data_IF_487649927441
#
_entry.id   IF_487649927441
#
_cell.length_a   1.000
_cell.length_b   1.000
_cell.length_c   1.000
_cell.angle_alpha   90.00
_cell.angle_beta   90.00
_cell.angle_gamma   90.00
#
_symmetry.space_group_name_H-M   'P 1'
#
loop_
_entity.id
_entity.type
_entity.pdbx_description
1 polymer ?
#
# COMPACT_ATOMS: atom_id res chain seq x y z
N UNK A 1 -10.95 15.09 8.86
CA UNK A 1 -10.72 15.52 7.35
C UNK A 1 -9.56 16.41 7.84
N UNK A 2 -8.54 16.65 9.15
CA UNK A 2 -7.21 16.74 9.51
C UNK A 2 -6.25 15.81 9.03
N UNK A 3 -6.84 14.39 9.55
CA UNK A 3 -5.74 13.46 9.68
C UNK A 3 -5.91 12.58 8.48
N UNK A 4 -6.80 13.05 7.07
CA UNK A 4 -6.71 12.78 5.86
C UNK A 4 -5.47 13.74 5.18
N UNK A 5 -5.41 14.80 5.31
CA UNK A 5 -4.64 15.61 4.77
C UNK A 5 -2.97 15.85 5.31
N UNK A 6 -3.34 15.53 7.03
CA UNK A 6 -1.73 14.65 7.35
C UNK A 6 -0.55 13.53 6.86
N UNK A 7 -2.12 12.65 6.67
CA UNK A 7 -1.75 11.22 5.99
C UNK A 7 -0.98 11.90 4.39
N UNK A 8 -1.95 12.55 3.37
CA UNK A 8 -1.73 12.62 2.62
C UNK A 8 -0.27 13.77 2.39
N UNK A 9 0.25 14.50 3.24
CA UNK A 9 1.14 15.31 3.36
C UNK A 9 2.89 13.94 3.54
N UNK A 10 2.22 13.15 4.55
CA UNK A 10 3.49 11.98 4.66
C UNK A 10 3.61 11.09 3.29
N UNK A 11 2.65 11.24 2.64
CA UNK A 11 3.00 10.22 1.74
C UNK A 11 3.56 11.18 0.52
N UNK A 12 3.37 12.24 0.10
CA UNK A 12 4.20 12.90 -0.26
C UNK A 12 5.74 13.10 -0.13
N UNK A 13 5.86 13.14 1.36
CA UNK A 13 7.12 13.06 1.80
C UNK A 13 7.78 11.95 1.27
N UNK A 14 6.95 10.66 1.64
CA UNK A 14 7.56 9.37 1.12
C UNK A 14 7.99 9.33 -0.46
N UNK A 15 7.19 9.66 -0.83
CA UNK A 15 7.26 9.77 -2.59
C UNK A 15 8.45 10.39 -2.61
N UNK A 16 9.07 11.61 -1.95
CA UNK A 16 10.58 12.07 -2.53
C UNK A 16 11.36 11.41 -2.17
N UNK A 17 11.39 11.03 -1.07
CA UNK A 17 12.86 10.13 0.00
C UNK A 17 12.59 8.79 -0.66
N UNK A 18 11.36 8.10 -1.74
CA UNK A 18 11.67 7.17 -2.66
C UNK A 18 11.93 7.32 -3.89
N UNK A 19 12.36 8.41 -4.89
CA UNK A 19 12.75 8.74 -5.85
C UNK A 19 13.98 9.48 -5.14
N UNK A 20 14.55 10.55 -4.37
CA UNK A 20 15.88 10.61 -3.85
C UNK A 20 16.64 9.35 -3.94
N UNK A 21 16.18 7.73 -3.44
CA UNK A 21 16.67 6.98 -3.63
C UNK A 21 16.79 5.94 -4.40
N UNK A 22 15.69 5.88 -5.43
CA UNK A 22 15.49 5.24 -6.57
C UNK A 22 15.17 5.79 -8.06
N UNK A 23 15.59 4.90 -8.88
CA UNK A 23 15.40 5.32 -10.55
C UNK A 23 13.83 5.39 -10.64
N UNK A 24 13.43 6.48 -11.72
CA UNK A 24 11.93 6.15 -11.78
C UNK A 24 11.53 5.35 -12.64
N UNK A 25 10.58 4.53 -11.86
CA UNK A 25 10.13 3.26 -12.69
C UNK A 25 8.61 3.77 -12.96
N UNK A 26 9.11 3.96 -14.69
CA UNK A 26 7.72 4.37 -15.33
C UNK A 26 7.46 3.20 -16.29
N UNK A 27 5.89 2.87 -16.04
CA UNK A 27 5.66 2.04 -17.04
C UNK A 27 5.57 2.22 -18.12
N UNK A 28 6.13 1.08 -19.42
CA UNK A 28 6.74 1.33 -20.88
C UNK A 28 5.04 1.77 -21.72
N UNK A 29 3.96 1.49 -21.50
CA UNK A 29 2.81 1.58 -21.87
C UNK A 29 2.30 3.20 -21.60
N UNK A 30 1.56 3.40 -20.06
CA UNK A 30 1.43 4.35 -19.47
C UNK A 30 1.58 5.78 -19.16
N UNK A 31 3.85 5.66 -18.91
CA UNK A 31 4.54 6.00 -18.41
C UNK A 31 4.48 6.66 -17.09
N UNK A 32 2.90 6.01 -16.50
CA UNK A 32 2.65 6.31 -14.80
C UNK A 32 4.30 5.88 -14.19
N UNK A 33 3.89 6.96 -13.17
CA UNK A 33 5.14 6.42 -11.83
C UNK A 33 4.58 5.40 -11.13
N UNK A 34 5.27 4.03 -11.59
CA UNK A 34 4.58 2.80 -10.53
C UNK A 34 5.33 3.17 -8.84
N UNK A 35 6.34 3.95 -8.67
CA UNK A 35 6.73 4.09 -7.05
C UNK A 35 5.56 5.40 -6.61
N UNK A 36 4.94 6.24 -7.27
CA UNK A 36 4.10 7.00 -7.01
C UNK A 36 3.15 6.40 -6.59
N UNK A 37 2.35 5.35 -7.68
CA UNK A 37 1.12 4.50 -7.75
C UNK A 37 1.38 3.48 -6.35
N UNK A 38 2.47 2.78 -6.36
CA UNK A 38 2.73 2.14 -4.86
C UNK A 38 2.33 2.63 -3.73
N UNK A 39 3.28 4.52 -3.28
CA UNK A 39 2.90 4.88 -2.37
C UNK A 39 1.44 5.50 -2.27
N UNK A 40 0.91 5.81 -3.39
CA UNK A 40 -0.53 6.14 -2.59
C UNK A 40 -1.53 4.83 -3.28
N UNK A 41 -1.11 3.63 -3.05
CA UNK A 41 -2.43 2.70 -3.02
C UNK A 41 -3.35 2.93 -4.09
N UNK A 42 -2.50 3.11 -5.42
CA UNK A 42 -3.52 3.64 -6.79
C UNK A 42 -4.43 2.24 -7.07
N UNK A 43 -5.60 2.12 -6.99
CA UNK A 43 -6.16 1.16 -8.46
C UNK A 43 -6.24 1.41 -9.62
N UNK A 44 -6.16 -0.18 -10.00
CA UNK A 44 -6.54 0.17 -11.79
C UNK A 44 -7.15 -1.23 -12.21
N UNK A 45 -8.14 -1.27 -13.45
CA UNK A 45 -8.71 -2.36 -13.83
C UNK A 45 -7.25 -3.42 -14.39
N UNK A 46 -6.47 -2.93 -14.71
CA UNK A 46 -5.03 -3.55 -15.01
C UNK A 46 -4.49 -4.24 -14.51
N UNK A 47 -4.46 -5.58 -14.17
CA UNK A 47 -3.79 -6.36 -13.21
C UNK A 47 -2.12 -5.85 -12.93
N UNK A 48 -1.22 -5.69 -14.05
CA UNK A 48 -0.20 -5.55 -13.49
C UNK A 48 0.20 -3.71 -13.15
N UNK A 49 -0.73 -2.85 -13.05
CA UNK A 49 -0.88 -1.23 -12.32
C UNK A 49 -1.77 -1.90 -11.18
N UNK A 50 -2.01 -2.41 -10.87
CA UNK A 50 -3.19 -2.45 -9.54
C UNK A 50 -2.28 -2.58 -8.10
N UNK A 51 -2.02 -2.12 -8.13
CA UNK A 51 -1.08 -1.44 -6.69
C UNK A 51 -1.73 -1.32 -5.37
N UNK A 52 -3.40 -2.00 -5.24
CA UNK A 52 -3.69 -2.46 -3.76
C UNK A 52 -3.36 -2.99 -2.70
N UNK A 53 -3.53 -2.71 -1.71
CA UNK A 53 -3.15 -3.53 -0.94
C UNK A 53 -1.15 -3.27 -0.54
N UNK A 54 -0.71 -2.17 -0.67
CA UNK A 54 0.62 -1.62 -0.31
C UNK A 54 0.53 -0.71 1.11
N UNK A 55 1.27 -0.80 2.19
CA UNK A 55 1.68 -0.15 3.44
C UNK A 55 2.67 0.45 3.35
N UNK A 56 2.57 1.79 3.10
CA UNK A 56 3.83 2.78 3.46
C UNK A 56 4.58 2.81 4.83
N UNK A 57 5.63 2.50 5.13
CA UNK A 57 5.76 2.67 6.41
C UNK A 57 6.79 3.72 6.70
N UNK A 58 6.59 4.72 7.43
CA UNK A 58 7.82 5.79 7.65
C UNK A 58 8.47 5.73 8.77
N UNK A 59 9.62 6.07 8.56
CA UNK A 59 10.80 6.31 10.27
C UNK A 59 11.06 7.77 10.20
N UNK A 60 10.42 8.18 11.23
CA UNK A 60 10.38 9.82 11.59
C UNK A 60 11.65 10.01 12.42
N UNK A 61 12.51 11.03 12.88
CA UNK A 61 13.37 11.41 13.93
C UNK A 61 13.18 13.20 13.78
N UNK A 62 12.76 13.56 15.21
CA UNK A 62 12.81 14.78 14.86
C UNK A 62 12.01 15.89 13.55
N UNK A 63 11.00 15.28 13.67
CA UNK A 63 9.52 15.30 12.63
C UNK A 63 10.43 15.46 11.07
N UNK A 64 11.67 14.75 11.07
CA UNK A 64 12.12 14.28 9.69
C UNK A 64 12.13 12.98 9.36
N UNK A 65 11.83 12.81 7.85
CA UNK A 65 11.48 11.59 7.57
C UNK A 65 12.34 10.75 7.22
N UNK A 66 13.55 9.97 8.05
CA UNK A 66 14.77 9.34 7.48
C UNK A 66 14.48 7.53 6.81
N UNK A 67 13.58 7.11 6.64
CA UNK A 67 13.23 5.95 6.02
C UNK A 67 11.99 5.67 5.50
N UNK A 68 11.48 5.32 4.11
CA UNK A 68 10.44 4.67 3.24
C UNK A 68 10.67 3.34 3.19
N UNK A 69 9.80 2.68 4.00
CA UNK A 69 9.70 1.49 3.01
C UNK A 69 8.07 1.19 2.77
N UNK A 70 7.80 0.30 1.98
CA UNK A 70 6.52 -0.07 1.16
C UNK A 70 6.23 -1.56 0.88
N UNK A 71 5.28 -2.25 2.06
CA UNK A 71 5.61 -3.62 1.97
C UNK A 71 3.88 -3.78 1.15
N UNK A 72 3.93 -5.23 -0.01
CA UNK A 72 2.74 -5.52 -0.44
C UNK A 72 2.51 -6.69 1.03
N UNK A 73 1.44 -6.64 1.25
CA UNK A 73 0.28 -7.81 2.17
C UNK A 73 -0.34 -8.82 1.03
N UNK A 74 0.24 -9.91 1.04
CA UNK A 74 -0.01 -10.97 0.31
C UNK A 74 -0.56 -12.35 1.40
N UNK A 75 -1.91 -12.89 1.67
CA UNK A 75 -2.33 -13.22 1.96
C UNK A 75 -2.44 -14.62 1.77
N UNK A 76 -1.20 -15.72 1.84
CA UNK A 76 -0.88 -17.21 1.23
C UNK A 76 -2.03 -18.31 1.77
N UNK A 77 -1.90 -18.32 2.85
CA UNK A 77 -2.70 -19.31 3.59
C UNK A 77 -3.61 -18.64 4.68
N UNK A 78 -4.72 -18.85 4.57
CA UNK A 78 -5.93 -18.56 5.46
C UNK A 78 -6.99 -19.93 5.86
N UNK A 79 -7.25 -20.24 7.26
CA UNK A 79 -7.74 -21.53 7.31
C UNK A 79 -8.90 -21.24 8.45
N UNK A 80 -10.41 -21.88 8.05
CA UNK A 80 -11.42 -22.37 9.19
C UNK A 80 -11.56 -23.42 9.59
N UNK A 81 -11.72 -23.37 10.64
CA UNK A 81 -11.56 -24.58 11.61
C UNK A 81 -13.24 -25.05 10.74
N UNK A 82 -13.04 -26.58 10.93
CA UNK A 82 -14.00 -27.29 9.88
C UNK A 82 -15.61 -26.88 10.76
N UNK A 83 -15.92 -26.97 11.77
CA UNK A 83 -17.37 -26.70 12.11
C UNK A 83 -17.54 -25.35 11.71
N UNK A 84 -16.77 -24.28 11.48
CA UNK A 84 -17.14 -22.63 11.44
C UNK A 84 -17.66 -22.48 9.70
N UNK A 85 -17.02 -23.56 8.62
CA UNK A 85 -16.69 -23.42 7.37
C UNK A 85 -18.52 -23.11 6.76
N UNK A 86 -18.74 -22.78 5.85
CA UNK A 86 -19.91 -22.10 4.81
C UNK A 86 -20.40 -20.89 6.06
N UNK A 87 -20.20 -20.30 7.11
CA UNK A 87 -20.36 -19.44 7.90
C UNK A 87 -19.97 -18.21 7.56
N UNK A 88 -19.37 -18.14 6.67
CA UNK A 88 -18.91 -16.59 5.87
C UNK A 88 -17.55 -15.98 6.86
N UNK A 89 -17.00 -17.23 7.79
CA UNK A 89 -15.61 -16.98 8.50
C UNK A 89 -14.32 -16.11 7.95
N UNK A 90 -14.19 -16.31 6.42
CA UNK A 90 -13.22 -16.12 6.07
C UNK A 90 -13.49 -14.80 5.34
N UNK A 91 -14.34 -14.99 5.14
CA UNK A 91 -14.81 -13.16 4.57
C UNK A 91 -14.82 -12.14 5.71
N UNK A 92 -15.04 -12.51 6.85
CA UNK A 92 -14.84 -11.78 8.28
C UNK A 92 -13.80 -11.22 8.42
N UNK A 93 -12.56 -11.98 7.94
CA UNK A 93 -11.22 -11.94 8.37
C UNK A 93 -10.67 -11.03 7.53
N UNK A 94 -10.81 -11.50 5.95
CA UNK A 94 -10.65 -10.11 4.89
C UNK A 94 -11.31 -9.20 4.93
N UNK A 95 -12.71 -8.87 5.29
CA UNK A 95 -13.09 -7.69 5.42
C UNK A 95 -12.63 -6.58 6.68
N UNK A 96 -12.05 -7.21 7.42
CA UNK A 96 -10.92 -6.48 8.56
C UNK A 96 -9.71 -6.71 7.70
N UNK A 97 -8.61 -7.34 7.36
CA UNK A 97 -7.74 -7.06 6.40
C UNK A 97 -7.37 -5.60 5.43
N UNK A 98 -9.04 -5.71 4.78
CA UNK A 98 -9.00 -4.89 3.81
C UNK A 98 -9.15 -3.82 3.99
N UNK A 99 -9.67 -3.23 5.05
CA UNK A 99 -10.06 -2.61 5.97
C UNK A 99 -8.83 -0.92 6.46
#
# INVERSE_FOLDING_TARGET
MEDLTENYSKLNLALSVMHECFEPSQDPYTKIDIVEDIIFNRESDLSRLNFRRFYTMLLERDEEVITVGSLRIYIPLVATRFHYRRQGMCRVMMDELEN
#
